data_IF_793595123824
#
_entry.id   IF_793595123824
#
_cell.length_a   1.000
_cell.length_b   1.000
_cell.length_c   1.000
_cell.angle_alpha   90.00
_cell.angle_beta   90.00
_cell.angle_gamma   90.00
#
_symmetry.space_group_name_H-M   'P 1'
#
loop_
_entity.id
_entity.type
_entity.pdbx_description
1 polymer ?
#
# COMPACT_ATOMS: atom_id res chain seq x y z
N UNK A 1 -45.57 -20.45 -19.04
CA UNK A 1 -45.84 -18.98 -18.49
C UNK A 1 -46.74 -18.57 -18.70
N UNK A 2 -47.74 -18.28 -19.53
CA UNK A 2 -49.22 -18.11 -19.63
C UNK A 2 -50.11 -17.94 -18.49
N UNK A 3 -49.74 -19.24 -17.23
CA UNK A 3 -50.94 -19.42 -16.77
C UNK A 3 -50.66 -18.82 -15.59
N UNK A 4 -49.58 -17.79 -15.35
CA UNK A 4 -49.36 -16.80 -14.15
C UNK A 4 -49.46 -15.68 -13.89
N UNK A 5 -50.16 -15.55 -14.82
CA UNK A 5 -50.13 -13.63 -15.31
C UNK A 5 -51.23 -13.48 -15.32
N UNK A 6 -51.90 -12.69 -13.83
CA UNK A 6 -53.33 -11.97 -13.37
C UNK A 6 -52.92 -10.53 -14.00
N UNK A 7 -54.21 -10.02 -15.12
CA UNK A 7 -53.71 -8.70 -15.32
C UNK A 7 -53.21 -8.25 -16.43
N UNK A 8 -53.58 -6.93 -16.83
CA UNK A 8 -53.02 -6.58 -18.20
C UNK A 8 -51.39 -6.62 -18.15
N UNK A 9 -51.06 -7.00 -19.49
CA UNK A 9 -49.60 -7.53 -19.64
C UNK A 9 -49.38 -6.20 -20.86
N UNK A 10 -48.45 -5.12 -19.88
CA UNK A 10 -47.44 -4.03 -20.89
C UNK A 10 -46.73 -4.62 -21.93
N UNK A 11 -46.67 -4.38 -22.81
CA UNK A 11 -45.49 -4.55 -24.09
C UNK A 11 -44.81 -3.27 -24.17
N UNK A 12 -43.33 -2.98 -24.67
CA UNK A 12 -42.66 -1.90 -25.02
C UNK A 12 -42.13 -2.59 -26.27
N UNK A 13 -42.84 -2.00 -27.45
CA UNK A 13 -42.14 -1.79 -29.07
C UNK A 13 -41.03 -1.06 -28.98
N UNK A 14 -39.71 -1.42 -29.66
CA UNK A 14 -38.68 -0.77 -29.60
C UNK A 14 -38.69 -0.18 -31.61
N UNK A 15 -39.32 0.40 -31.82
CA UNK A 15 -39.37 0.26 -33.43
C UNK A 15 -39.93 -1.04 -34.25
N UNK A 16 -39.09 -1.33 -35.27
CA UNK A 16 -38.98 -2.82 -35.41
C UNK A 16 -38.24 -4.27 -34.74
N UNK A 17 -37.31 -3.28 -34.14
CA UNK A 17 -35.99 -3.88 -33.72
C UNK A 17 -36.53 -4.94 -32.33
N UNK A 18 -37.18 -4.65 -31.51
CA UNK A 18 -37.87 -5.44 -30.21
C UNK A 18 -39.36 -5.26 -29.74
N UNK A 19 -39.34 -6.15 -29.33
CA UNK A 19 -40.75 -5.98 -28.59
C UNK A 19 -40.89 -7.00 -27.24
N UNK A 20 -40.93 -6.69 -26.03
CA UNK A 20 -40.67 -7.18 -24.74
C UNK A 20 -41.84 -6.71 -23.86
N UNK A 21 -42.50 -7.48 -22.82
CA UNK A 21 -43.07 -7.33 -21.73
C UNK A 21 -42.48 -6.81 -20.38
N UNK A 22 -42.69 -5.76 -20.14
CA UNK A 22 -42.05 -4.60 -19.25
C UNK A 22 -43.07 -3.90 -18.03
N UNK A 23 -42.77 -3.55 -17.06
CA UNK A 23 -43.18 -3.04 -16.31
C UNK A 23 -43.28 -2.06 -15.92
N UNK A 24 -41.37 -2.01 -15.94
CA UNK A 24 -40.51 -1.11 -15.89
C UNK A 24 -40.66 0.52 -15.82
N UNK A 25 -39.46 1.12 -15.67
CA UNK A 25 -39.99 2.57 -16.67
C UNK A 25 -38.87 3.08 -17.54
N UNK A 26 -39.23 3.33 -18.85
CA UNK A 26 -38.90 3.54 -20.14
C UNK A 26 -39.00 4.69 -20.68
N UNK A 27 -37.77 5.31 -21.19
CA UNK A 27 -37.42 6.89 -21.78
C UNK A 27 -38.18 6.66 -23.40
N UNK A 28 -39.21 7.87 -23.19
CA UNK A 28 -40.35 7.74 -24.85
C UNK A 28 -39.37 7.81 -25.94
N UNK A 29 -38.39 7.87 -25.78
CA UNK A 29 -36.78 8.20 -27.15
C UNK A 29 -35.79 7.63 -26.84
N UNK A 30 -35.14 6.94 -27.69
CA UNK A 30 -33.87 6.76 -27.96
C UNK A 30 -32.87 7.66 -27.51
N UNK A 31 -33.60 8.84 -28.25
CA UNK A 31 -32.40 10.20 -28.73
C UNK A 31 -32.45 10.42 -26.66
N UNK A 32 -33.00 10.61 -26.01
CA UNK A 32 -32.89 10.53 -24.77
C UNK A 32 -32.14 9.92 -23.52
N UNK A 33 -31.23 8.79 -24.41
CA UNK A 33 -30.11 8.64 -23.51
C UNK A 33 -29.49 8.88 -23.57
N UNK A 34 -29.04 10.09 -24.74
CA UNK A 34 -28.04 10.80 -25.49
C UNK A 34 -26.36 10.06 -25.24
N UNK A 35 -25.94 9.57 -24.67
CA UNK A 35 -24.74 9.07 -24.09
C UNK A 35 -25.11 7.44 -23.73
N UNK A 36 -25.07 6.98 -24.30
CA UNK A 36 -24.07 5.41 -24.10
C UNK A 36 -23.01 4.78 -24.00
N UNK A 37 -22.19 4.43 -22.86
CA UNK A 37 -20.66 4.01 -22.44
C UNK A 37 -20.83 2.70 -21.69
N UNK A 38 -20.03 1.55 -22.40
CA UNK A 38 -19.39 0.59 -22.17
C UNK A 38 -18.56 1.02 -21.21
N UNK A 39 -18.17 0.49 -19.83
CA UNK A 39 -17.12 0.95 -18.65
C UNK A 39 -16.37 0.09 -18.55
N UNK A 40 -16.97 -1.55 -18.37
CA UNK A 40 -16.19 -2.86 -18.23
C UNK A 40 -17.02 -3.79 -19.11
N UNK A 41 -16.35 -4.90 -19.09
CA UNK A 41 -16.33 -6.48 -19.75
C UNK A 41 -15.43 -7.60 -18.91
N UNK A 42 -16.20 -8.44 -18.82
CA UNK A 42 -16.34 -9.39 -17.93
C UNK A 42 -16.67 -10.94 -18.58
N UNK A 43 -15.96 -11.93 -18.72
CA UNK A 43 -16.22 -12.97 -19.37
C UNK A 43 -16.98 -13.58 -17.74
N UNK A 44 -17.77 -14.67 -18.05
CA UNK A 44 -18.61 -15.55 -17.27
C UNK A 44 -19.11 -16.92 -17.71
N UNK A 45 -19.21 -17.86 -16.58
CA UNK A 45 -19.16 -19.29 -16.31
C UNK A 45 -20.58 -19.46 -18.19
N UNK A 46 -19.83 -20.01 -18.68
CA UNK A 46 -21.01 -20.84 -20.02
C UNK A 46 -20.65 -19.53 -21.32
N UNK A 47 -19.36 -19.26 -21.67
CA UNK A 47 -18.83 -18.16 -22.71
C UNK A 47 -19.95 -17.33 -22.76
N UNK A 48 -20.51 -16.91 -22.11
CA UNK A 48 -21.12 -15.20 -21.87
C UNK A 48 -20.15 -14.23 -21.47
N UNK A 49 -20.88 -12.84 -21.79
CA UNK A 49 -19.79 -11.82 -21.78
C UNK A 49 -20.54 -11.02 -20.90
N UNK A 50 -20.71 -10.56 -19.84
CA UNK A 50 -21.51 -9.62 -19.02
C UNK A 50 -20.95 -8.06 -19.42
N UNK A 51 -21.55 -7.29 -19.96
CA UNK A 51 -20.90 -5.57 -20.15
C UNK A 51 -21.85 -4.78 -18.92
N UNK A 52 -20.78 -3.91 -18.42
CA UNK A 52 -21.21 -2.92 -17.16
C UNK A 52 -20.96 -1.86 -18.53
N UNK A 53 -22.07 -1.01 -18.27
CA UNK A 53 -22.14 0.56 -19.02
C UNK A 53 -23.34 1.46 -18.10
N UNK A 54 -22.86 2.73 -18.97
CA UNK A 54 -23.64 3.55 -17.99
C UNK A 54 -24.60 5.04 -19.40
N UNK A 55 -25.48 4.67 -18.90
CA UNK A 55 -26.37 5.62 -19.80
C UNK A 55 -26.86 6.82 -18.95
N UNK A 56 -27.46 8.07 -20.25
CA UNK A 56 -27.60 9.95 -19.94
C UNK A 56 -26.71 10.30 -18.82
N UNK A 57 -27.30 10.80 -17.92
CA UNK A 57 -26.92 11.47 -16.85
C UNK A 57 -25.81 11.06 -16.14
N UNK A 58 -25.35 9.97 -15.85
CA UNK A 58 -24.68 8.60 -15.18
C UNK A 58 -23.69 8.85 -16.24
N UNK A 59 -23.69 8.57 -17.50
CA UNK A 59 -22.84 8.77 -18.22
C UNK A 59 -21.88 10.18 -18.27
N UNK A 60 -22.30 11.27 -18.57
CA UNK A 60 -22.34 12.51 -18.16
C UNK A 60 -21.69 12.78 -17.10
N UNK A 61 -21.97 12.46 -16.06
CA UNK A 61 -21.33 12.68 -14.81
C UNK A 61 -20.35 11.71 -14.56
N UNK A 62 -20.18 10.49 -14.98
CA UNK A 62 -19.07 9.65 -15.11
C UNK A 62 -17.88 10.35 -16.06
N UNK A 63 -18.34 10.90 -16.69
CA UNK A 63 -17.20 11.79 -17.41
C UNK A 63 -16.65 12.86 -17.38
N UNK A 64 -17.20 13.71 -16.80
CA UNK A 64 -16.92 14.94 -15.99
C UNK A 64 -16.32 14.49 -14.86
N UNK A 65 -16.36 13.28 -13.78
CA UNK A 65 -15.48 13.32 -12.65
C UNK A 65 -14.21 12.47 -13.87
N UNK A 66 -14.17 12.01 -14.78
CA UNK A 66 -12.46 11.63 -14.94
C UNK A 66 -12.00 12.78 -15.97
N UNK A 67 -12.86 14.17 -16.41
CA UNK A 67 -12.21 15.49 -16.59
C UNK A 67 -11.60 16.13 -16.07
N UNK A 68 -12.49 16.29 -14.03
CA UNK A 68 -11.96 16.50 -13.35
C UNK A 68 -10.39 16.05 -12.57
N UNK A 69 -10.59 14.79 -12.84
CA UNK A 69 -8.81 13.87 -12.51
C UNK A 69 -7.84 14.16 -13.14
N UNK A 70 -8.09 14.29 -14.46
CA UNK A 70 -7.26 14.70 -15.79
C UNK A 70 -6.70 16.16 -15.32
N UNK A 71 -7.76 16.77 -15.26
CA UNK A 71 -7.21 18.47 -15.00
C UNK A 71 -6.00 18.97 -13.83
N UNK A 72 -6.42 18.24 -12.61
CA UNK A 72 -5.74 17.57 -11.21
C UNK A 72 -4.54 17.48 -11.73
N UNK A 73 -4.42 16.33 -12.58
CA UNK A 73 -2.94 15.35 -13.02
C UNK A 73 -2.26 16.63 -13.84
N UNK A 74 -2.63 17.19 -15.31
CA UNK A 74 -2.17 18.16 -15.54
C UNK A 74 -1.21 19.44 -15.09
N UNK A 75 -2.46 19.91 -14.21
CA UNK A 75 -1.64 20.81 -13.06
C UNK A 75 -0.52 20.52 -12.44
N UNK A 76 -0.77 19.02 -11.54
CA UNK A 76 0.55 18.71 -10.93
C UNK A 76 1.59 18.15 -11.84
N UNK A 77 1.45 17.97 -12.86
CA UNK A 77 2.73 17.52 -13.36
C UNK A 77 3.22 18.50 -14.34
N UNK A 78 2.45 19.49 -14.73
CA UNK A 78 2.23 20.47 -15.67
C UNK A 78 2.49 20.44 -17.16
N UNK A 79 1.88 19.79 -17.51
CA UNK A 79 2.09 18.66 -18.93
C UNK A 79 0.52 18.86 -19.58
N UNK A 80 0.07 18.49 -20.88
CA UNK A 80 -1.02 18.18 -21.07
C UNK A 80 -1.72 16.76 -21.24
N UNK A 81 -2.79 16.73 -21.41
CA UNK A 81 -3.20 15.72 -21.27
C UNK A 81 -3.15 14.11 -21.97
N UNK A 82 -2.52 14.36 -22.92
CA UNK A 82 -1.87 13.20 -23.58
C UNK A 82 -0.20 12.75 -23.37
N UNK A 83 0.20 13.59 -22.37
CA UNK A 83 1.67 13.90 -21.84
C UNK A 83 1.93 13.55 -20.56
N UNK A 84 0.49 12.99 -19.94
CA UNK A 84 0.17 12.35 -18.59
C UNK A 84 1.37 11.09 -18.00
N UNK A 85 0.94 10.02 -18.91
CA UNK A 85 1.43 8.79 -19.03
C UNK A 85 2.52 8.97 -18.58
N UNK A 86 3.70 9.72 -19.93
CA UNK A 86 4.83 10.28 -19.93
C UNK A 86 5.34 10.72 -18.66
N UNK A 87 5.05 11.67 -18.22
CA UNK A 87 5.31 12.06 -17.23
C UNK A 87 5.21 11.54 -15.32
N UNK A 88 4.07 10.49 -15.33
CA UNK A 88 4.11 9.54 -14.82
C UNK A 88 5.22 8.35 -14.40
N UNK A 89 5.39 8.09 -15.63
CA UNK A 89 6.48 6.97 -16.04
C UNK A 89 7.90 6.99 -15.80
N UNK A 90 8.04 8.75 -16.32
CA UNK A 90 9.37 9.59 -15.18
C UNK A 90 9.40 9.73 -14.31
N UNK A 91 8.15 9.92 -13.86
CA UNK A 91 8.25 10.17 -12.23
C UNK A 91 8.86 8.94 -11.51
N UNK A 92 8.12 8.22 -11.64
CA UNK A 92 8.09 6.72 -11.35
C UNK A 92 9.62 6.28 -11.75
N UNK A 93 10.07 6.37 -12.47
CA UNK A 93 11.67 5.93 -12.74
C UNK A 93 12.68 6.70 -11.64
N UNK A 94 12.52 8.01 -12.00
CA UNK A 94 13.28 9.29 -11.16
C UNK A 94 13.14 8.68 -9.14
N UNK A 95 12.22 8.63 -8.85
CA UNK A 95 12.00 8.20 -7.26
C UNK A 95 12.46 6.73 -7.52
N UNK A 96 12.68 5.77 -8.32
CA UNK A 96 13.10 4.40 -8.38
C UNK A 96 14.61 4.74 -7.94
N UNK A 97 15.21 5.61 -9.11
CA UNK A 97 16.58 6.05 -8.45
C UNK A 97 16.98 6.81 -8.01
N UNK A 98 16.13 7.72 -7.12
CA UNK A 98 16.67 8.43 -5.85
C UNK A 98 16.70 7.50 -4.91
N UNK A 99 15.58 6.97 -4.77
CA UNK A 99 15.48 5.50 -3.80
C UNK A 99 16.88 4.63 -3.55
N UNK A 100 16.98 4.13 -5.02
CA UNK A 100 18.40 3.42 -5.04
C UNK A 100 19.54 3.98 -4.39
N UNK A 101 19.88 5.08 -4.93
CA UNK A 101 20.89 6.19 -4.75
C UNK A 101 21.29 6.15 -3.13
N UNK A 102 20.07 6.53 -2.85
CA UNK A 102 19.99 7.07 -1.02
C UNK A 102 20.35 5.67 -0.48
N UNK A 103 20.11 5.05 -0.65
CA UNK A 103 20.19 3.55 0.28
C UNK A 103 22.02 2.63 -0.13
N UNK A 104 22.01 3.04 -1.02
CA UNK A 104 23.67 2.84 -1.79
C UNK A 104 24.63 3.73 -0.95
N UNK A 105 23.97 4.98 -0.81
CA UNK A 105 24.76 6.27 -0.04
C UNK A 105 24.65 5.67 1.68
N UNK A 106 23.56 4.79 2.19
CA UNK A 106 23.16 4.41 3.33
C UNK A 106 23.82 3.05 3.88
N UNK A 107 24.09 2.75 2.60
CA UNK A 107 24.84 1.25 3.13
C UNK A 107 26.65 1.66 3.23
N UNK A 108 26.93 3.00 2.73
CA UNK A 108 28.33 3.32 2.29
C UNK A 108 29.04 3.85 3.66
N UNK A 109 27.64 4.84 3.83
CA UNK A 109 27.89 5.42 5.43
C UNK A 109 27.36 4.34 6.56
N UNK A 110 26.87 2.88 6.87
CA UNK A 110 26.86 2.50 7.38
C UNK A 110 28.07 1.60 7.67
N UNK A 111 28.64 1.37 6.64
CA UNK A 111 30.02 0.28 6.63
C UNK A 111 31.02 1.27 7.27
N UNK A 112 30.52 2.71 6.77
CA UNK A 112 32.23 3.62 7.69
C UNK A 112 32.10 3.88 9.22
N UNK A 113 30.92 3.92 9.14
CA UNK A 113 30.46 4.22 11.28
C UNK A 113 30.77 3.29 12.15
N UNK A 114 30.39 1.68 11.71
CA UNK A 114 30.24 0.52 11.64
C UNK A 114 31.68 0.23 12.76
N UNK A 115 32.69 0.48 12.68
CA UNK A 115 33.67 -0.02 13.14
C UNK A 115 33.83 0.58 14.55
N UNK A 116 33.82 2.04 14.07
CA UNK A 116 33.60 3.37 15.51
C UNK A 116 32.31 2.93 15.98
N UNK A 117 31.03 2.92 15.85
CA UNK A 117 29.59 2.21 16.76
C UNK A 117 30.30 1.34 17.75
N UNK A 118 30.81 0.14 16.91
CA UNK A 118 31.32 -1.08 18.10
C UNK A 118 32.65 -0.59 18.70
N UNK A 119 32.78 0.19 18.99
CA UNK A 119 33.70 0.89 20.32
C UNK A 119 32.25 1.49 21.33
N UNK A 120 31.79 2.14 20.53
CA UNK A 120 30.77 2.28 22.06
C UNK A 120 29.86 1.53 22.73
N UNK A 121 30.10 0.19 22.58
CA UNK A 121 29.71 -0.73 23.18
C UNK A 121 29.50 -0.56 25.06
N UNK A 122 28.52 -1.13 25.64
CA UNK A 122 27.91 -0.75 27.00
C UNK A 122 28.31 -2.38 27.60
N UNK A 123 29.16 -2.72 28.86
CA UNK A 123 29.59 -3.88 29.22
C UNK A 123 28.34 -3.45 30.25
N UNK A 124 27.20 -4.40 30.43
CA UNK A 124 26.20 -4.69 31.57
C UNK A 124 26.40 -6.34 31.94
N UNK A 125 26.65 -6.80 32.72
CA UNK A 125 26.80 -8.55 33.20
C UNK A 125 27.53 -8.75 31.91
N UNK A 126 27.01 -10.21 31.71
CA UNK A 126 28.21 -10.64 30.56
C UNK A 126 27.56 -10.45 29.01
N UNK A 127 27.06 -9.17 28.99
CA UNK A 127 26.32 -8.48 27.68
C UNK A 127 27.44 -7.28 27.33
N UNK A 128 27.74 -7.89 26.10
CA UNK A 128 28.18 -6.30 25.31
C UNK A 128 26.92 -5.66 24.53
N UNK A 129 26.28 -4.16 24.87
CA UNK A 129 25.46 -4.08 24.34
C UNK A 129 25.80 -3.02 23.50
N UNK A 130 25.24 -2.78 21.96
CA UNK A 130 25.00 -1.82 21.10
C UNK A 130 23.49 -1.29 21.16
N UNK A 131 23.15 0.05 21.15
CA UNK A 131 22.20 0.67 21.48
C UNK A 131 22.20 1.72 19.85
N UNK A 132 21.10 1.67 18.78
CA UNK A 132 21.26 2.73 18.04
C UNK A 132 20.11 3.28 17.75
N UNK A 133 19.52 4.68 17.89
CA UNK A 133 18.43 5.24 17.52
C UNK A 133 18.64 6.49 17.01
N UNK A 134 19.34 6.68 16.45
CA UNK A 134 19.46 8.41 15.43
C UNK A 134 19.01 8.70 14.60
N UNK A 135 18.95 7.32 13.13
CA UNK A 135 18.74 7.70 12.05
C UNK A 135 17.75 6.61 11.59
N UNK A 136 16.25 6.77 10.72
CA UNK A 136 15.14 5.50 10.95
C UNK A 136 16.00 4.75 9.51
N UNK A 137 16.73 5.67 8.57
CA UNK A 137 17.05 5.29 7.33
C UNK A 137 18.35 4.09 7.68
N UNK A 138 19.08 4.18 8.76
CA UNK A 138 20.12 3.40 9.30
C UNK A 138 19.82 1.68 10.08
N UNK A 139 18.48 2.07 10.47
CA UNK A 139 17.73 1.61 11.03
C UNK A 139 17.87 -0.80 10.34
N UNK A 140 17.63 -0.48 9.26
CA UNK A 140 17.57 -1.90 8.15
C UNK A 140 18.75 -2.00 7.67
N UNK A 141 20.27 -0.97 7.70
CA UNK A 141 20.90 -1.23 7.24
C UNK A 141 22.12 -1.76 8.30
N UNK A 142 22.34 -0.75 9.35
CA UNK A 142 23.76 -0.58 9.96
C UNK A 142 23.66 -2.42 10.70
N UNK A 143 22.90 -3.32 11.14
CA UNK A 143 22.74 -4.41 11.65
C UNK A 143 23.95 -5.31 10.70
N UNK A 144 23.68 -5.28 9.36
CA UNK A 144 24.89 -6.00 8.03
C UNK A 144 26.15 -5.85 8.06
N UNK A 145 26.70 -4.28 9.00
CA UNK A 145 28.25 -3.93 9.39
C UNK A 145 28.63 -4.69 10.48
N UNK A 146 27.48 -4.33 11.69
CA UNK A 146 27.95 -5.03 13.00
C UNK A 146 28.12 -6.80 13.41
N UNK A 147 29.05 -6.60 13.91
CA UNK A 147 29.77 -8.16 14.58
C UNK A 147 28.90 -8.73 15.76
N UNK A 148 27.48 -9.19 15.04
CA UNK A 148 26.39 -9.84 15.98
C UNK A 148 27.10 -11.08 16.75
N UNK A 149 28.65 -11.45 16.76
CA UNK A 149 28.98 -12.48 17.36
C UNK A 149 29.54 -12.17 18.22
N UNK A 150 29.47 -10.76 18.45
CA UNK A 150 29.96 -9.83 19.75
C UNK A 150 29.35 -9.46 20.95
N UNK A 151 28.41 -9.07 19.92
CA UNK A 151 27.59 -7.55 20.41
C UNK A 151 26.30 -8.40 20.82
N UNK A 152 25.17 -7.96 21.58
CA UNK A 152 23.43 -7.51 21.46
C UNK A 152 23.27 -6.22 20.94
N UNK A 153 22.81 -6.42 20.06
CA UNK A 153 22.29 -4.76 18.98
C UNK A 153 20.92 -4.89 19.37
N UNK A 154 20.81 -3.10 19.99
CA UNK A 154 19.26 -3.08 20.25
C UNK A 154 19.74 -1.80 18.96
N UNK A 155 18.55 -1.99 17.92
CA UNK A 155 18.27 -0.74 16.81
C UNK A 155 16.79 -0.54 16.37
N UNK A 156 16.77 0.64 16.63
CA UNK A 156 15.35 1.14 16.19
C UNK A 156 15.26 2.55 15.86
N UNK A 157 14.12 2.64 15.74
CA UNK A 157 13.47 4.52 16.01
C UNK A 157 11.76 4.42 16.36
N UNK A 158 12.04 5.86 17.23
CA UNK A 158 10.70 6.44 17.81
C UNK A 158 10.33 5.08 18.78
N UNK A 159 9.19 3.89 18.57
CA UNK A 159 8.87 3.08 19.83
C UNK A 159 9.16 2.16 19.36
N UNK A 160 9.90 2.08 18.32
CA UNK A 160 10.19 0.57 17.57
C UNK A 160 11.44 -0.07 17.59
N UNK A 161 11.75 -1.15 18.22
CA UNK A 161 13.50 -1.49 18.07
C UNK A 161 13.65 -2.88 17.99
N UNK A 162 14.44 -3.37 17.37
CA UNK A 162 14.43 -4.89 17.13
C UNK A 162 16.11 -4.90 17.65
N UNK A 163 15.80 -6.11 18.51
CA UNK A 163 16.73 -6.76 19.38
C UNK A 163 17.74 -7.96 18.20
N UNK A 164 19.10 -7.63 18.39
CA UNK A 164 19.46 -8.58 17.44
C UNK A 164 21.20 -9.60 17.87
N UNK A 165 21.12 -10.88 18.03
CA UNK A 165 22.20 -10.81 18.33
C UNK A 165 22.43 -12.32 18.44
N UNK A 166 23.61 -13.03 17.84
CA UNK A 166 24.07 -14.37 17.46
C UNK A 166 24.43 -15.47 18.76
N UNK A 167 24.68 -14.53 19.96
CA UNK A 167 25.20 -15.15 20.89
C UNK A 167 24.75 -15.24 22.37
N UNK A 168 23.69 -14.26 22.19
CA UNK A 168 22.76 -14.15 23.26
C UNK A 168 21.41 -14.37 22.61
N UNK A 169 20.03 -14.88 23.96
CA UNK A 169 19.12 -15.84 23.34
C UNK A 169 18.57 -14.33 23.82
N UNK A 170 17.72 -13.46 22.27
CA UNK A 170 16.84 -12.46 22.04
C UNK A 170 15.56 -12.61 22.78
N UNK A 171 15.04 -13.86 22.77
CA UNK A 171 13.54 -14.12 23.13
C UNK A 171 13.63 -14.24 24.41
N UNK A 172 14.53 -14.94 25.24
CA UNK A 172 14.51 -14.84 26.74
C UNK A 172 14.76 -13.64 27.19
N UNK A 173 15.59 -12.46 26.47
CA UNK A 173 16.13 -11.40 26.91
C UNK A 173 14.55 -10.64 26.80
N UNK A 174 13.85 -10.31 25.57
CA UNK A 174 12.96 -9.74 25.17
C UNK A 174 11.59 -10.25 26.50
N UNK A 175 11.43 -11.34 26.91
CA UNK A 175 10.26 -12.22 27.44
C UNK A 175 10.40 -11.67 29.05
N UNK A 176 11.78 -11.57 29.39
CA UNK A 176 12.16 -10.59 30.48
C UNK A 176 11.76 -9.10 30.81
N UNK A 177 12.17 -8.28 29.34
CA UNK A 177 12.06 -6.76 29.58
C UNK A 177 10.63 -7.08 29.79
N UNK A 178 9.81 -7.51 29.35
CA UNK A 178 8.40 -7.67 28.53
C UNK A 178 7.60 -7.51 30.36
N UNK A 179 8.15 -8.70 30.93
CA UNK A 179 7.73 -9.00 32.61
C UNK A 179 8.18 -7.78 33.44
N UNK A 180 9.40 -7.40 33.29
CA UNK A 180 9.65 -6.53 34.31
C UNK A 180 8.99 -4.79 33.68
N UNK A 181 8.64 -4.58 32.33
CA UNK A 181 8.18 -3.57 32.07
C UNK A 181 6.93 -2.95 30.98
N UNK A 182 5.70 -2.69 32.25
CA UNK A 182 4.47 -3.12 31.22
C UNK A 182 3.91 -2.38 30.18
N UNK A 183 4.90 -1.09 29.86
CA UNK A 183 4.58 -0.81 28.86
C UNK A 183 5.46 -1.15 27.76
N UNK A 184 5.95 -1.82 27.95
CA UNK A 184 7.14 -2.49 26.39
C UNK A 184 5.83 -3.78 25.89
N UNK A 185 5.50 -4.22 24.79
CA UNK A 185 5.73 -5.22 24.06
C UNK A 185 6.71 -5.70 23.24
N UNK A 186 6.43 -7.30 23.19
CA UNK A 186 7.35 -7.41 22.42
C UNK A 186 7.59 -9.19 22.35
N UNK A 187 8.61 -9.56 21.15
CA UNK A 187 8.71 -11.07 21.09
C UNK A 187 9.29 -11.24 19.51
N UNK A 188 9.77 -12.75 19.65
CA UNK A 188 10.70 -13.13 18.55
C UNK A 188 11.30 -14.69 18.50
N UNK A 189 12.31 -14.71 17.60
CA UNK A 189 13.29 -15.94 18.35
C UNK A 189 14.52 -15.53 18.55
N UNK A 190 15.63 -16.62 18.87
CA UNK A 190 16.37 -16.92 19.24
C UNK A 190 17.60 -15.72 19.31
N UNK A 191 17.76 -15.54 17.83
CA UNK A 191 18.39 -14.60 17.17
C UNK A 191 18.13 -13.13 16.68
N UNK A 192 16.91 -12.80 17.15
CA UNK A 192 16.58 -11.78 16.60
C UNK A 192 14.62 -11.78 17.12
N UNK A 193 14.57 -10.49 17.69
CA UNK A 193 13.03 -10.60 18.23
C UNK A 193 12.78 -8.68 18.10
N UNK A 194 11.59 -8.17 18.20
CA UNK A 194 11.05 -6.65 17.90
C UNK A 194 10.75 -6.80 19.65
N UNK A 195 10.82 -4.85 19.91
CA UNK A 195 10.35 -4.34 21.13
C UNK A 195 9.67 -3.11 20.60
N UNK A 196 8.50 -3.04 21.22
CA UNK A 196 7.65 -1.51 21.07
C UNK A 196 7.11 -1.33 22.20
N UNK A 197 7.52 -0.16 22.55
CA UNK A 197 7.28 0.91 22.99
C UNK A 197 5.80 1.53 22.91
N UNK A 198 5.20 1.57 24.17
CA UNK A 198 3.66 2.29 24.18
C UNK A 198 3.42 3.64 24.38
N UNK A 199 4.33 4.43 24.25
CA UNK A 199 4.79 5.61 24.97
C UNK A 199 6.00 6.23 24.33
N UNK A 200 6.47 7.36 23.97
CA UNK A 200 7.28 8.09 22.96
C UNK A 200 8.30 8.63 24.19
N UNK A 201 7.81 8.71 25.97
CA UNK A 201 8.19 9.37 27.05
C UNK A 201 9.60 8.37 27.93
N UNK A 202 10.06 7.67 27.32
CA UNK A 202 11.70 7.34 28.43
C UNK A 202 12.20 9.09 28.15
#
# INVERSE_FOLDING_TARGET
>A
IKEKIKGDVRFIKIGDVDICACAGFHVSRTSEIEIFKIINHENIKGNYTRFYFLAGDRAKNDYNKKHDIIKKLTNTFSCKDDEILEMLDKSLKEKASVTAELKSLGMRYAELMAKDFENTFIDYKDFKILIYNEDENLVGILPKFINLDKFLLLIGYNTSYTLMSNIYDCKEIIINIVKNFPNIKGGGGKNKGNIKLKNKNI
#
